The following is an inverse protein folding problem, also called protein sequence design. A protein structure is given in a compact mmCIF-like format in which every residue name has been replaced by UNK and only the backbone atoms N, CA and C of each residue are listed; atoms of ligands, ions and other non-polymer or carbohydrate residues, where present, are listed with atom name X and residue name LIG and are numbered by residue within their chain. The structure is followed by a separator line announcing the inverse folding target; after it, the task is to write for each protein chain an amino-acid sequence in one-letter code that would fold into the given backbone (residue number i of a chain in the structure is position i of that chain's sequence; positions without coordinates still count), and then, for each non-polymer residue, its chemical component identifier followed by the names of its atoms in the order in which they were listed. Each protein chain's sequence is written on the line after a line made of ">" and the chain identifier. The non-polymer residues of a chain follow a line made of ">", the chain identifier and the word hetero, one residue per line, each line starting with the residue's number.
data_IF_929431978770
#
_entry.id   IF_929431978770
#
_cell.length_a   1.000
_cell.length_b   1.000
_cell.length_c   1.000
_cell.angle_alpha   90.00
_cell.angle_beta   90.00
_cell.angle_gamma   90.00
#
_symmetry.space_group_name_H-M   'P 1'
#
loop_
_entity.id
_entity.type
_entity.pdbx_description
1 polymer ?
#
# COMPACT_ATOMS: atom_id res chain seq x y z
N UNK A 1 8.71 -12.63 -17.86
CA UNK A 1 8.81 -10.95 -18.12
C UNK A 1 8.77 -10.42 -16.59
N UNK A 2 9.74 -10.12 -15.69
CA UNK A 2 10.08 -9.27 -14.40
C UNK A 2 9.64 -7.60 -14.85
N UNK A 3 8.53 -7.09 -14.23
CA UNK A 3 7.67 -6.30 -14.46
C UNK A 3 9.08 -5.50 -13.67
N UNK A 4 9.31 -4.13 -13.80
CA UNK A 4 9.62 -2.99 -13.17
C UNK A 4 8.63 -2.49 -12.07
N UNK A 5 9.10 -2.35 -10.70
CA UNK A 5 8.11 -1.83 -9.65
C UNK A 5 8.93 -1.08 -9.68
N UNK A 6 7.89 0.20 -9.62
CA UNK A 6 8.13 1.97 -9.28
C UNK A 6 7.34 1.98 -8.13
N UNK A 7 8.19 2.91 -7.06
CA UNK A 7 6.59 3.45 -6.16
C UNK A 7 7.04 4.64 -5.93
N UNK A 8 5.96 5.39 -5.96
CA UNK A 8 5.73 6.43 -5.47
C UNK A 8 5.03 6.71 -4.38
N UNK A 9 5.52 7.68 -3.59
CA UNK A 9 5.25 8.16 -2.34
C UNK A 9 4.53 9.71 -2.09
N UNK A 10 3.52 9.94 -2.07
CA UNK A 10 3.01 11.32 -1.72
C UNK A 10 3.54 11.56 -0.43
N UNK A 11 3.78 13.08 -0.03
CA UNK A 11 4.02 14.13 0.72
C UNK A 11 4.00 13.50 2.50
N UNK A 12 2.84 12.99 2.29
CA UNK A 12 2.24 12.27 4.12
C UNK A 12 2.98 11.44 4.05
N UNK A 13 3.21 10.43 3.37
CA UNK A 13 3.37 9.20 3.21
C UNK A 13 5.27 9.01 3.40
N UNK A 14 5.92 10.44 2.89
CA UNK A 14 7.25 10.51 2.40
C UNK A 14 7.61 11.44 4.41
N UNK A 15 6.93 12.05 4.65
CA UNK A 15 6.76 12.32 6.17
C UNK A 15 6.57 11.32 7.32
N UNK A 16 6.06 10.43 6.70
CA UNK A 16 5.64 9.16 7.70
C UNK A 16 7.71 8.45 7.81
N UNK A 17 7.91 8.02 6.50
CA UNK A 17 9.18 7.68 6.30
C UNK A 17 10.34 8.27 7.01
N UNK A 18 10.25 9.59 6.63
CA UNK A 18 11.28 10.65 7.15
C UNK A 18 11.63 10.89 8.87
N UNK A 19 10.11 10.52 9.42
CA UNK A 19 9.80 10.47 10.99
C UNK A 19 10.45 9.28 11.18
N UNK A 20 10.11 7.94 10.84
CA UNK A 20 10.23 7.03 11.38
C UNK A 20 9.24 6.07 12.08
N UNK A 21 7.79 7.20 11.23
CA UNK A 21 6.93 6.31 11.96
C UNK A 21 6.14 5.03 10.66
N UNK A 22 6.39 5.11 9.53
CA UNK A 22 6.35 3.77 8.64
C UNK A 22 8.09 3.68 8.50
N UNK A 23 8.49 1.83 8.75
CA UNK A 23 9.83 1.76 8.32
C UNK A 23 9.65 1.47 6.79
N UNK A 24 10.97 1.42 6.43
CA UNK A 24 10.96 0.87 4.82
C UNK A 24 10.64 -0.47 4.92
N UNK A 25 10.49 -1.51 6.01
CA UNK A 25 10.20 -2.56 5.59
C UNK A 25 8.60 -2.82 6.29
N UNK A 26 8.01 -1.96 6.83
CA UNK A 26 6.63 -1.98 6.63
C UNK A 26 6.02 -1.67 4.84
N UNK A 27 6.60 -0.19 4.68
CA UNK A 27 6.67 -0.14 2.99
C UNK A 27 6.56 -1.21 2.23
N UNK A 28 7.54 -1.84 2.29
CA UNK A 28 7.99 -3.19 1.71
C UNK A 28 6.43 -4.23 1.62
N UNK A 29 6.39 -4.32 3.05
CA UNK A 29 5.28 -5.54 2.98
C UNK A 29 3.55 -4.55 2.48
N UNK A 30 3.27 -3.44 2.81
CA UNK A 30 2.09 -3.17 2.43
C UNK A 30 2.22 -3.21 0.86
N UNK A 31 3.20 -2.85 0.34
CA UNK A 31 3.65 -3.01 -1.92
C UNK A 31 3.15 -4.32 -1.64
N UNK A 32 4.14 -5.43 -0.93
CA UNK A 32 3.88 -6.99 -1.38
C UNK A 32 2.70 -7.82 -1.13
N UNK A 33 1.85 -6.86 -0.14
CA UNK A 33 0.37 -7.63 -0.05
C UNK A 33 -0.27 -6.80 -1.29
N UNK A 34 -0.03 -5.43 -1.70
CA UNK A 34 -1.06 -5.03 -2.74
C UNK A 34 -0.98 -5.73 -4.16
N UNK A 35 0.91 -5.87 -4.24
CA UNK A 35 0.90 -7.12 -5.77
C UNK A 35 0.62 -8.46 -5.66
N UNK A 36 0.43 -8.97 -4.22
CA UNK A 36 -0.13 -10.31 -4.20
C UNK A 36 -1.60 -10.01 -4.89
N UNK A 37 -2.57 -9.15 -4.73
CA UNK A 37 -3.68 -9.48 -4.66
C UNK A 37 -4.49 -8.23 -6.00
N UNK A 38 -3.04 -7.63 -6.91
CA UNK A 38 -2.63 -7.25 -7.91
C UNK A 38 -4.16 -7.94 -8.91
N UNK A 39 -4.46 -8.89 -9.09
CA UNK A 39 -5.43 -9.52 -9.97
C UNK A 39 -6.72 -9.08 -9.55
N UNK A 40 -7.32 -9.15 -7.96
CA UNK A 40 -8.13 -8.73 -7.61
C UNK A 40 -8.88 -7.37 -7.52
N UNK A 41 -7.82 -6.15 -7.64
CA UNK A 41 -8.31 -4.15 -7.55
C UNK A 41 -6.97 -4.09 -8.51
N UNK A 42 -7.46 -2.76 -8.50
CA UNK A 42 -6.14 -1.76 -8.81
C UNK A 42 -6.01 -0.54 -8.03
N UNK A 43 -6.74 -1.07 -6.57
CA UNK A 43 -7.27 0.13 -5.20
C UNK A 43 -7.12 -0.77 -4.29
N UNK A 44 -6.17 -0.70 -3.41
CA UNK A 44 -6.05 -1.19 -1.79
C UNK A 44 -6.06 -0.58 -0.79
N UNK A 45 -6.92 -0.42 0.10
CA UNK A 45 -7.17 0.26 1.09
C UNK A 45 -6.39 -0.46 2.49
N UNK A 46 -5.33 -0.15 3.50
CA UNK A 46 -4.77 -0.63 4.57
C UNK A 46 -5.35 -0.06 5.54
N UNK A 47 -6.05 -0.42 6.24
CA UNK A 47 -6.75 -0.04 7.75
C UNK A 47 -6.26 -0.66 8.84
N UNK A 48 -5.93 0.05 9.42
CA UNK A 48 -5.65 -0.10 11.08
C UNK A 48 -6.28 -0.96 11.85
N UNK A 49 -6.32 -1.94 12.43
CA UNK A 49 -7.06 -3.15 13.28
C UNK A 49 -6.65 -3.50 14.32
N UNK A 50 -6.46 -2.67 15.55
CA UNK A 50 -5.84 -3.28 16.85
C UNK A 50 -4.15 -3.13 16.30
N UNK A 51 -3.52 -4.45 16.49
CA UNK A 51 -2.40 -4.95 16.75
C UNK A 51 -2.05 -5.30 14.88
N UNK A 52 -2.76 -5.35 14.28
CA UNK A 52 -2.99 -5.64 12.52
C UNK A 52 -3.31 -4.80 11.29
N UNK A 53 -2.57 -4.97 10.60
CA UNK A 53 -3.47 -4.25 9.18
C UNK A 53 -4.08 -4.89 8.14
N UNK A 54 -5.19 -4.61 8.22
CA UNK A 54 -6.72 -5.21 7.61
C UNK A 54 -6.78 -4.56 5.98
N UNK A 55 -6.24 -5.65 5.12
CA UNK A 55 -6.00 -5.29 3.51
C UNK A 55 -7.56 -5.14 2.71
N UNK A 56 -7.74 -4.52 2.40
CA UNK A 56 -9.33 -4.41 1.61
C UNK A 56 -9.00 -3.88 -0.04
N UNK A 57 -10.14 -4.25 -1.18
CA UNK A 57 -9.93 -3.88 -1.74
C UNK A 57 -10.94 -2.96 -1.78
N UNK A 58 -11.23 -1.66 -2.78
CA UNK A 58 -11.92 -0.26 -2.75
C UNK A 58 -13.40 -0.07 -2.21
N UNK A 59 -14.02 -1.54 -1.89
CA UNK A 59 -15.31 -1.75 -1.55
C UNK A 59 -15.35 -2.29 -1.13
N UNK A 60 -14.32 -2.69 0.33
CA UNK A 60 -14.17 -3.13 1.51
C UNK A 60 -13.72 -4.46 1.54
N UNK A 61 -14.42 -4.85 0.56
CA UNK A 61 -13.91 -6.29 0.76
C UNK A 61 -12.43 -6.85 1.30
N UNK A 62 -12.56 -7.93 2.38
CA UNK A 62 -11.18 -7.64 2.90
C UNK A 62 -10.08 -9.09 1.62
N UNK A 63 -9.21 -8.67 1.66
CA UNK A 63 -8.16 -9.87 0.83
C UNK A 63 -7.18 -10.48 2.09
N UNK A 64 -6.37 -9.60 2.61
CA UNK A 64 -5.62 -9.95 3.53
C UNK A 64 -5.68 -9.59 5.03
N UNK A 65 -4.79 -10.10 5.70
CA UNK A 65 -4.38 -9.29 7.06
C UNK A 65 -2.85 -9.04 7.17
N UNK A 66 -2.34 -8.26 7.49
CA UNK A 66 -0.79 -7.92 7.84
C UNK A 66 -0.19 -7.74 9.44
N UNK A 67 0.80 -8.53 9.71
CA UNK A 67 1.15 -7.78 11.17
C UNK A 67 2.33 -7.04 10.71
N UNK A 68 1.45 -5.74 10.27
CA UNK A 68 1.79 -4.28 10.49
C UNK A 68 1.46 -3.53 11.02
N UNK A 69 1.69 -2.72 11.56
CA UNK A 69 1.04 -1.53 12.43
C UNK A 69 1.02 -0.29 11.42
N UNK A 70 -0.07 0.17 10.94
CA UNK A 70 0.19 1.30 10.65
C UNK A 70 -0.21 2.45 10.95
N UNK A 71 0.23 4.15 11.07
CA UNK A 71 -0.09 5.01 11.39
C UNK A 71 -1.96 5.38 12.06
N UNK A 72 -2.33 5.23 10.90
CA UNK A 72 -3.53 5.60 10.03
C UNK A 72 -3.77 4.40 9.26
N UNK A 73 -4.81 5.05 7.71
CA UNK A 73 -5.57 4.13 6.75
C UNK A 73 -4.42 4.81 5.71
N UNK A 74 -4.21 3.48 4.78
CA UNK A 74 -3.21 4.13 3.53
C UNK A 74 -3.64 3.64 2.77
N UNK A 75 -3.88 4.36 1.48
CA UNK A 75 -4.04 3.83 0.07
C UNK A 75 -2.77 3.00 -0.68
N UNK A 76 -3.10 2.33 -1.58
CA UNK A 76 -1.75 1.75 -2.73
C UNK A 76 -3.23 1.32 -3.76
N UNK A 77 -2.55 2.45 -4.87
CA UNK A 77 -2.93 2.81 -6.09
C UNK A 77 -1.96 2.25 -7.23
N UNK A 78 -2.57 0.92 -7.77
CA UNK A 78 -1.43 -0.01 -8.81
C UNK A 78 -2.07 0.33 -10.27
N UNK A 79 -1.26 0.92 -10.80
CA UNK A 79 -1.30 1.40 -12.42
C UNK A 79 0.06 0.31 -13.33
N UNK A 80 -0.20 -0.37 -13.97
CA UNK A 80 -0.03 -1.38 -14.50
C UNK A 80 0.14 -1.02 -16.19
N UNK A 81 1.53 -1.12 -16.86
CA UNK A 81 2.07 -1.36 -18.15
C UNK A 81 2.75 -2.67 -18.85
N UNK A 82 3.15 -2.66 -19.63
CA UNK A 82 3.27 -4.62 -20.08
C UNK A 82 4.91 -4.90 -19.32
N UNK A 83 5.24 -3.49 -19.10
CA UNK A 83 6.97 -3.46 -18.08
C UNK A 83 6.87 -3.03 -17.00
N UNK A 84 5.93 -2.55 -16.41
CA UNK A 84 6.22 -1.94 -15.08
C UNK A 84 4.95 -1.95 -14.48
N UNK A 85 5.44 -1.76 -12.75
CA UNK A 85 3.78 -1.48 -12.13
C UNK A 85 4.45 -0.40 -11.38
N UNK A 86 3.17 0.85 -11.56
CA UNK A 86 3.71 1.63 -10.46
C UNK A 86 2.28 1.52 -9.24
N UNK A 87 3.29 1.53 -8.01
CA UNK A 87 2.59 1.74 -6.81
C UNK A 87 2.34 3.13 -6.31
N UNK A 88 1.74 3.55 -6.40
CA UNK A 88 1.14 5.20 -5.47
C UNK A 88 0.85 5.32 -4.22
N UNK A 89 1.67 5.13 -3.08
CA UNK A 89 1.14 5.26 -2.05
C UNK A 89 0.46 6.30 -1.23
N UNK A 90 -0.56 6.15 -0.53
CA UNK A 90 -0.68 7.68 -0.20
C UNK A 90 -1.75 7.76 0.91
N UNK A 91 -1.77 9.00 1.78
CA UNK A 91 -3.08 9.49 2.18
C UNK A 91 -4.30 8.91 1.73
N UNK A 92 -5.34 8.95 2.47
CA UNK A 92 -6.49 9.04 1.69
C UNK A 92 -7.55 10.26 1.63
N UNK A 93 -6.45 11.47 2.17
CA UNK A 93 -6.78 13.05 2.41
C UNK A 93 -6.38 13.17 1.12
N UNK A 94 -5.30 13.03 0.30
CA UNK A 94 -4.41 12.74 -0.72
C UNK A 94 -5.02 12.63 -2.21
N UNK A 95 -5.87 11.88 -2.19
CA UNK A 95 -7.06 11.38 -3.03
C UNK A 95 -7.84 12.36 -4.00
#
# INVERSE_FOLDING_TARGET
>A
MIKEIIIVATPGIDLYLQNNILTADDMESLIRAAIKHEDKSYFFAFKKNRLKTTVTDGNNNILDELLVMIPEQIWIIIDKSKETITCTVMLPEEY
#
